data_IF_388560238422
#
_entry.id   IF_388560238422
#
_cell.length_a   1.000
_cell.length_b   1.000
_cell.length_c   1.000
_cell.angle_alpha   90.00
_cell.angle_beta   90.00
_cell.angle_gamma   90.00
#
_symmetry.space_group_name_H-M   'P 1'
#
loop_
_entity.id
_entity.type
_entity.pdbx_description
1 polymer ?
#
# COMPACT_ATOMS: atom_id res chain seq x y z
N UNK A 1 17.49 13.77 3.17
CA UNK A 1 15.95 13.91 2.72
C UNK A 1 14.88 13.96 3.53
N UNK A 2 13.97 15.19 3.91
CA UNK A 2 13.22 15.57 4.43
C UNK A 2 12.04 14.60 4.49
N UNK A 3 11.74 14.76 5.73
CA UNK A 3 10.15 13.58 5.61
C UNK A 3 9.27 14.97 5.98
N UNK A 4 8.49 15.07 4.65
CA UNK A 4 7.72 15.81 5.02
C UNK A 4 6.19 14.99 4.85
N UNK A 5 5.93 15.54 6.31
CA UNK A 5 4.83 15.23 6.87
C UNK A 5 3.72 16.01 5.80
N UNK A 6 3.64 16.86 5.17
CA UNK A 6 2.99 17.51 4.09
C UNK A 6 2.68 17.28 2.70
N UNK A 7 3.39 15.66 2.43
CA UNK A 7 3.00 14.95 1.84
C UNK A 7 1.56 14.20 1.64
N UNK A 8 1.18 14.57 1.41
CA UNK A 8 -0.62 14.33 1.00
C UNK A 8 -0.85 12.90 1.06
N UNK A 9 0.27 12.22 0.57
CA UNK A 9 0.22 10.76 0.05
C UNK A 9 -0.15 9.43 1.18
N UNK A 10 -0.11 10.05 2.80
CA UNK A 10 -0.10 9.34 3.80
C UNK A 10 -1.38 9.49 4.15
N UNK A 11 -2.41 8.49 3.86
CA UNK A 11 -3.37 8.22 4.10
C UNK A 11 -3.81 7.16 5.50
N UNK A 12 -5.30 7.34 6.09
CA UNK A 12 -4.98 6.75 7.04
C UNK A 12 -6.09 5.44 6.78
N UNK A 13 -5.83 4.16 7.03
CA UNK A 13 -6.87 3.41 6.69
C UNK A 13 -8.45 3.28 6.39
N UNK A 14 -9.10 4.48 6.87
CA UNK A 14 -10.41 4.94 6.65
C UNK A 14 -10.35 5.72 5.14
N UNK A 15 -9.51 6.45 5.23
CA UNK A 15 -9.04 7.13 3.88
C UNK A 15 -9.02 6.65 2.64
N UNK A 16 -7.78 5.67 3.06
CA UNK A 16 -7.40 4.63 1.86
C UNK A 16 -8.75 3.84 1.14
N UNK A 17 -9.21 3.57 2.57
CA UNK A 17 -10.16 1.91 1.76
C UNK A 17 -11.35 3.52 1.31
N UNK A 18 -11.60 4.18 1.37
CA UNK A 18 -12.78 4.97 0.61
C UNK A 18 -12.24 5.55 -0.81
N UNK A 19 -11.33 5.79 -0.44
CA UNK A 19 -10.19 6.26 -2.14
C UNK A 19 -10.73 5.15 -3.08
N UNK A 20 -9.76 4.06 -2.37
CA UNK A 20 -9.71 2.62 -3.70
C UNK A 20 -10.68 2.25 -3.46
N UNK A 21 -11.89 1.67 -2.53
CA UNK A 21 -13.52 1.47 -2.49
C UNK A 21 -12.97 0.08 -2.12
N UNK A 22 -12.29 0.18 -0.94
CA UNK A 22 -12.06 -1.20 -0.73
C UNK A 22 -12.68 -1.70 0.82
N UNK A 23 -13.10 -2.99 0.64
CA UNK A 23 -13.38 -3.64 1.58
C UNK A 23 -12.43 -3.97 2.67
N UNK A 24 -12.72 -4.69 4.36
CA UNK A 24 -11.45 -4.40 4.85
C UNK A 24 -11.20 -6.09 4.61
N UNK A 25 -11.44 -6.77 4.16
CA UNK A 25 -10.46 -8.15 3.91
C UNK A 25 -9.91 -8.20 2.52
N UNK A 26 -9.84 -6.60 1.74
CA UNK A 26 -9.18 -6.60 0.34
C UNK A 26 -8.52 -5.80 0.97
N UNK A 27 -8.13 -4.72 2.14
CA UNK A 27 -7.48 -3.94 2.43
C UNK A 27 -6.27 -4.80 3.28
N UNK A 28 -6.63 -6.14 3.75
CA UNK A 28 -5.87 -6.73 4.81
C UNK A 28 -5.17 -7.80 3.63
N UNK A 29 -5.60 -8.18 2.89
CA UNK A 29 -5.16 -9.08 2.05
C UNK A 29 -3.83 -8.61 1.18
N UNK A 30 -4.37 -6.98 0.27
CA UNK A 30 -3.45 -6.18 -0.29
C UNK A 30 -1.94 -5.85 1.22
N UNK A 31 -2.44 -5.40 1.75
CA UNK A 31 -1.28 -4.61 2.88
C UNK A 31 -0.40 -5.80 3.16
N UNK A 32 -1.10 -7.05 3.40
CA UNK A 32 -0.10 -8.08 3.78
C UNK A 32 0.53 -8.79 2.34
N UNK A 33 0.46 -8.55 0.89
CA UNK A 33 1.24 -8.63 -0.10
C UNK A 33 2.48 -7.74 0.04
N UNK A 34 1.63 -6.72 0.29
CA UNK A 34 2.47 -5.15 0.18
C UNK A 34 3.99 -5.31 1.19
N UNK A 35 3.47 -6.14 2.17
CA UNK A 35 4.39 -5.93 3.29
C UNK A 35 4.89 -7.31 3.66
N UNK A 36 4.65 -8.18 2.44
CA UNK A 36 5.20 -9.63 3.02
C UNK A 36 6.99 -9.84 2.76
N UNK A 37 7.17 -10.18 3.46
CA UNK A 37 8.64 -10.77 3.54
C UNK A 37 9.91 -9.57 3.54
N UNK A 38 10.56 -9.52 2.55
CA UNK A 38 11.51 -8.02 2.21
C UNK A 38 10.89 -7.45 0.73
N UNK A 39 9.58 -7.21 1.04
CA UNK A 39 9.20 -6.44 0.35
C UNK A 39 9.27 -4.88 0.48
N UNK A 40 10.45 -3.97 -0.39
CA UNK A 40 11.01 -2.86 -0.73
C UNK A 40 9.70 -1.97 -0.49
N UNK A 41 8.50 -2.28 -0.93
CA UNK A 41 7.03 -1.34 -0.42
C UNK A 41 6.86 -1.66 1.44
N UNK A 42 7.41 -2.02 2.32
CA UNK A 42 7.21 -2.18 3.28
C UNK A 42 7.48 -0.25 4.16
N UNK A 43 8.02 0.24 3.70
CA UNK A 43 7.68 1.20 4.14
C UNK A 43 6.84 2.43 3.94
N UNK A 44 5.96 1.87 3.13
CA UNK A 44 4.47 2.72 2.48
C UNK A 44 3.88 2.17 3.67
N UNK A 45 3.61 1.72 4.69
CA UNK A 45 2.96 1.00 5.56
C UNK A 45 3.24 1.60 6.84
N UNK A 46 3.02 2.30 7.81
CA UNK A 46 2.89 2.84 9.22
C UNK A 46 2.00 2.60 9.72
N UNK A 47 2.50 1.41 10.83
CA UNK A 47 1.50 0.89 11.84
C UNK A 47 1.80 1.87 13.04
N UNK A 48 1.30 2.64 13.51
CA UNK A 48 1.57 3.37 14.91
C UNK A 48 0.93 2.92 16.28
N UNK A 49 -0.24 2.56 15.81
CA UNK A 49 -0.89 1.61 16.90
C UNK A 49 -2.05 0.71 15.96
N UNK A 50 -2.60 0.13 17.06
CA UNK A 50 -3.77 -0.95 16.75
C UNK A 50 -5.03 -0.25 15.79
N UNK A 51 -4.77 0.70 15.98
CA UNK A 51 -6.40 2.18 15.80
C UNK A 51 -5.91 2.87 14.49
N UNK A 52 -4.21 3.32 14.37
CA UNK A 52 -3.93 4.12 13.95
C UNK A 52 -3.16 3.59 12.69
N UNK A 53 -3.07 3.29 11.67
CA UNK A 53 -2.60 2.76 10.31
C UNK A 53 -2.40 3.89 9.64
N UNK A 54 -1.90 3.88 9.04
CA UNK A 54 -1.01 4.86 8.18
C UNK A 54 -0.57 3.90 6.13
N UNK A 55 -0.81 4.71 5.38
CA UNK A 55 -0.67 3.84 4.29
C UNK A 55 -0.23 5.06 3.28
N UNK A 56 0.58 4.90 2.75
CA UNK A 56 1.04 5.96 1.57
C UNK A 56 0.87 5.60 0.17
N UNK A 57 0.11 6.30 -0.14
CA UNK A 57 -0.64 6.12 -1.67
C UNK A 57 0.28 5.84 -2.69
N UNK A 58 1.82 6.66 -2.86
CA UNK A 58 2.44 6.66 -4.11
C UNK A 58 3.44 5.02 -3.87
N UNK A 59 3.55 4.68 -2.65
CA UNK A 59 4.13 3.39 -2.04
C UNK A 59 3.16 2.75 -2.64
N UNK A 60 1.90 2.22 -2.22
CA UNK A 60 1.45 1.46 -2.81
C UNK A 60 0.47 1.47 -3.88
N UNK A 61 0.46 2.51 -5.34
CA UNK A 61 0.38 2.53 -6.53
C UNK A 61 1.65 2.04 -7.12
N UNK A 62 2.71 2.30 -6.49
CA UNK A 62 3.91 1.39 -7.25
C UNK A 62 3.77 0.39 -6.86
N UNK A 63 3.53 -0.39 -5.57
CA UNK A 63 3.36 -1.70 -5.28
C UNK A 63 2.36 -2.58 -6.35
N UNK A 64 1.22 -1.52 -6.80
CA UNK A 64 0.03 -2.07 -7.74
C UNK A 64 0.68 -2.19 -8.97
N UNK A 65 1.65 -0.99 -9.25
CA UNK A 65 1.95 -1.57 -10.79
C UNK A 65 3.35 -2.55 -10.90
N UNK A 66 4.11 -2.86 -10.39
CA UNK A 66 4.77 -3.75 -10.28
C UNK A 66 4.23 -5.07 -9.99
N UNK A 67 3.39 -5.04 -9.03
CA UNK A 67 2.28 -6.56 -9.02
C UNK A 67 1.51 -6.39 -10.57
N UNK A 68 1.33 -5.51 -10.92
CA UNK A 68 0.42 -5.56 -12.51
C UNK A 68 1.69 -5.88 -13.50
N UNK A 69 2.48 -5.63 -13.41
CA UNK A 69 3.79 -5.82 -14.15
C UNK A 69 4.47 -7.38 -14.10
N UNK A 70 4.25 -7.71 -13.05
CA UNK A 70 4.49 -9.22 -12.86
C UNK A 70 3.48 -10.14 -13.17
N UNK A 71 2.45 -9.89 -13.46
CA UNK A 71 0.98 -10.34 -14.22
C UNK A 71 1.09 -10.63 -15.27
N UNK A 72 1.87 -9.45 -15.99
CA UNK A 72 1.82 -9.80 -17.63
C UNK A 72 2.68 -10.33 -17.95
N UNK A 73 4.11 -10.22 -16.83
CA UNK A 73 5.14 -11.01 -17.39
C UNK A 73 4.23 -12.83 -17.20
N UNK A 74 3.78 -13.16 -16.90
CA UNK A 74 3.07 -14.61 -16.80
C UNK A 74 2.12 -15.13 -17.76
N UNK A 75 1.64 -13.78 -18.59
CA UNK A 75 0.43 -13.79 -19.82
C UNK A 75 1.21 -14.10 -20.91
N UNK A 76 2.45 -14.76 -21.19
CA UNK A 76 3.08 -14.81 -22.31
C UNK A 76 3.75 -16.25 -22.50
N UNK A 77 3.33 -17.39 -21.90
CA UNK A 77 3.36 -18.84 -22.44
C UNK A 77 2.55 -19.55 -22.74
#
# INVERSE_FOLDING_TARGET
MVLNLANENWLTKAQFKSEFGLGESSYQTRIKKMTAGDSEFKHGYAKVNNKEVYINREVYNAWRSAEAEKNIFWVDY
#
